data_IF_796781519202
#
_entry.id   IF_796781519202
#
_cell.length_a   1.000
_cell.length_b   1.000
_cell.length_c   1.000
_cell.angle_alpha   90.00
_cell.angle_beta   90.00
_cell.angle_gamma   90.00
#
_symmetry.space_group_name_H-M   'P 1'
#
loop_
_entity.id
_entity.type
_entity.pdbx_description
1 polymer ?
#
# COMPACT_ATOMS: atom_id res chain seq x y z
N UNK A 1 -0.23 -55.22 -25.45
CA UNK A 1 -0.04 -54.01 -23.97
C UNK A 1 -0.95 -53.29 -24.16
N UNK A 2 -1.93 -53.24 -23.38
CA UNK A 2 -3.37 -52.33 -23.45
C UNK A 2 -2.90 -51.10 -23.00
N UNK A 3 -2.72 -49.65 -23.58
CA UNK A 3 -1.84 -48.58 -22.88
C UNK A 3 -2.83 -47.79 -22.36
N UNK A 4 -3.62 -48.20 -21.24
CA UNK A 4 -3.98 -47.44 -20.35
C UNK A 4 -2.79 -45.82 -19.44
N UNK A 5 -2.90 -44.82 -20.11
CA UNK A 5 -2.51 -43.91 -19.46
C UNK A 5 -3.28 -43.41 -17.92
N UNK A 6 -3.13 -43.59 -17.28
CA UNK A 6 -4.34 -43.09 -16.19
C UNK A 6 -3.71 -41.32 -16.12
N UNK A 7 -3.95 -41.32 -16.22
CA UNK A 7 -3.96 -39.29 -16.20
C UNK A 7 -4.59 -38.91 -14.80
N UNK A 8 -3.58 -38.92 -13.98
CA UNK A 8 -3.99 -38.66 -12.48
C UNK A 8 -3.54 -37.05 -12.58
N UNK A 9 -4.63 -36.47 -12.58
CA UNK A 9 -4.69 -35.14 -12.07
C UNK A 9 -4.90 -34.24 -11.14
N UNK A 10 -3.42 -33.76 -10.91
CA UNK A 10 -3.10 -33.18 -9.54
C UNK A 10 -4.24 -32.08 -9.82
N UNK A 11 -4.42 -32.01 -8.32
CA UNK A 11 -5.36 -30.49 -8.41
C UNK A 11 -4.20 -29.63 -7.67
N UNK A 12 -3.83 -28.82 -8.90
CA UNK A 12 -2.53 -27.59 -8.45
C UNK A 12 -3.62 -26.54 -7.64
N UNK A 13 -3.60 -26.69 -6.48
CA UNK A 13 -4.22 -25.48 -5.81
C UNK A 13 -3.39 -24.32 -5.64
N UNK A 14 -3.57 -23.45 -6.47
CA UNK A 14 -2.30 -22.15 -6.39
C UNK A 14 -2.83 -21.27 -5.26
N UNK A 15 -2.45 -21.41 -4.00
CA UNK A 15 -2.46 -20.42 -2.98
C UNK A 15 -2.81 -18.97 -3.47
N UNK A 16 -3.60 -18.16 -3.32
CA UNK A 16 -3.69 -16.40 -3.88
C UNK A 16 -2.13 -15.58 -2.52
N UNK A 17 -1.93 -14.79 -3.13
CA UNK A 17 -0.60 -14.13 -2.32
C UNK A 17 -1.17 -13.37 -1.12
N UNK A 18 -2.26 -12.97 -1.52
CA UNK A 18 -3.57 -12.10 -0.15
C UNK A 18 -3.12 -13.05 1.11
N UNK A 19 -3.38 -14.49 0.94
CA UNK A 19 -3.68 -15.00 1.96
C UNK A 19 -2.37 -15.65 2.35
N UNK A 20 -1.22 -15.56 1.53
CA UNK A 20 0.42 -15.49 1.68
C UNK A 20 1.05 -14.36 2.57
N UNK A 21 1.00 -13.23 2.27
CA UNK A 21 1.61 -11.87 2.62
C UNK A 21 0.69 -11.40 3.62
N UNK A 22 1.03 -10.56 4.43
CA UNK A 22 0.16 -9.80 5.54
C UNK A 22 0.80 -8.41 5.42
N UNK A 23 1.10 -7.61 4.94
CA UNK A 23 1.32 -5.88 4.74
C UNK A 23 0.99 -5.28 5.98
N UNK A 24 1.63 -3.97 5.88
CA UNK A 24 1.24 -3.35 7.41
C UNK A 24 1.85 -2.33 7.19
N UNK A 25 1.18 -0.86 7.28
CA UNK A 25 1.10 0.27 7.57
C UNK A 25 3.01 0.39 7.88
N UNK A 26 3.68 1.15 7.15
CA UNK A 26 4.90 1.81 8.07
C UNK A 26 4.72 2.17 9.00
N UNK A 27 6.02 1.61 9.76
CA UNK A 27 6.42 2.68 10.94
C UNK A 27 7.55 3.20 10.89
N UNK A 28 8.06 4.07 11.07
CA UNK A 28 7.50 5.26 11.21
C UNK A 28 6.56 5.84 9.99
N UNK A 29 5.12 6.29 10.41
CA UNK A 29 4.65 6.68 9.60
C UNK A 29 5.19 7.05 8.18
N UNK A 30 4.62 7.29 6.97
CA UNK A 30 4.71 8.67 6.04
C UNK A 30 4.99 9.89 6.68
N UNK A 31 5.99 11.32 6.19
CA UNK A 31 5.48 12.15 6.75
C UNK A 31 5.44 13.23 5.52
N UNK A 32 3.95 13.72 5.04
CA UNK A 32 3.99 14.89 3.77
C UNK A 32 4.17 16.22 4.64
N UNK A 33 4.37 17.30 3.19
CA UNK A 33 4.12 18.95 3.52
C UNK A 33 3.03 18.77 3.47
N UNK A 34 2.52 20.04 4.21
CA UNK A 34 0.83 20.39 3.86
C UNK A 34 0.64 20.77 2.14
N UNK A 35 -0.39 20.25 1.44
CA UNK A 35 -0.42 20.67 0.06
C UNK A 35 -0.03 19.75 -0.61
N UNK A 36 0.89 18.56 -0.01
CA UNK A 36 1.84 17.41 -1.22
C UNK A 36 0.67 16.79 -0.97
N UNK A 37 1.42 15.92 -2.33
CA UNK A 37 0.67 14.35 -2.38
C UNK A 37 1.66 13.00 -2.12
N UNK A 38 1.30 12.76 -0.81
CA UNK A 38 2.49 11.56 -0.61
C UNK A 38 1.96 10.33 -1.45
N UNK A 39 2.76 9.19 -1.60
CA UNK A 39 2.67 8.10 -2.60
C UNK A 39 2.31 6.93 -1.33
N UNK A 40 1.11 6.58 -2.07
CA UNK A 40 0.79 5.00 -1.31
C UNK A 40 1.24 3.72 -0.90
N UNK A 41 2.71 3.84 -1.62
CA UNK A 41 3.96 2.85 -1.98
C UNK A 41 5.01 3.46 -0.51
N UNK A 42 4.88 4.41 0.03
CA UNK A 42 5.60 5.33 1.12
C UNK A 42 4.94 5.12 2.19
N UNK A 43 3.45 4.87 2.28
CA UNK A 43 2.65 4.81 3.42
C UNK A 43 2.48 2.79 3.99
N UNK A 44 3.15 2.17 2.91
CA UNK A 44 3.01 0.66 3.19
C UNK A 44 4.61 -0.04 3.23
N UNK A 45 4.42 -1.02 4.66
CA UNK A 45 5.60 -1.51 4.78
C UNK A 45 6.18 -2.76 3.41
N UNK A 46 6.51 -2.56 2.36
CA UNK A 46 6.82 -3.32 1.31
C UNK A 46 8.08 -4.21 1.48
N UNK A 47 8.38 -4.95 2.33
CA UNK A 47 9.51 -5.38 2.43
C UNK A 47 9.08 -6.73 2.24
N UNK A 48 9.72 -7.95 2.07
CA UNK A 48 9.03 -8.91 1.59
C UNK A 48 8.06 -9.91 0.95
N UNK A 49 7.41 -8.39 0.58
CA UNK A 49 6.27 -8.74 -0.37
C UNK A 49 6.56 -8.88 -2.46
N UNK A 50 5.98 -9.28 -2.87
CA UNK A 50 6.54 -9.90 -4.17
C UNK A 50 6.78 -8.49 -5.22
N UNK A 51 7.52 -9.03 -5.73
CA UNK A 51 8.18 -7.73 -7.07
C UNK A 51 6.92 -7.72 -8.11
N UNK A 52 6.40 -6.62 -8.31
CA UNK A 52 5.39 -6.22 -9.31
C UNK A 52 4.18 -5.96 -8.20
N UNK A 53 3.91 -6.47 -7.17
CA UNK A 53 3.48 -5.72 -6.15
C UNK A 53 3.02 -4.24 -6.30
N UNK A 54 1.87 -3.47 -6.33
CA UNK A 54 1.08 -1.81 -6.57
C UNK A 54 0.49 -1.82 -5.51
N UNK A 55 0.58 -0.53 -5.36
CA UNK A 55 0.21 0.40 -4.00
C UNK A 55 -0.86 1.75 -4.75
N UNK A 56 -2.29 1.72 -4.21
CA UNK A 56 -3.22 2.62 -4.50
C UNK A 56 -3.75 3.12 -3.77
N UNK A 57 -4.32 4.59 -3.51
CA UNK A 57 -4.97 5.20 -2.92
C UNK A 57 -6.32 4.61 -2.75
N UNK A 58 -6.99 4.06 -1.91
CA UNK A 58 -8.45 4.48 -1.76
C UNK A 58 -9.00 4.87 -1.31
N UNK A 59 -8.36 5.68 -0.14
CA UNK A 59 -8.71 6.60 0.76
C UNK A 59 -7.18 7.27 0.63
N UNK A 60 -7.65 8.99 -0.03
CA UNK A 60 -6.26 9.40 0.47
C UNK A 60 -6.45 10.49 1.44
N UNK A 61 -5.05 10.53 2.42
CA UNK A 61 -4.93 11.38 3.15
C UNK A 61 -4.88 12.83 2.67
N UNK A 62 -6.09 13.60 3.59
CA UNK A 62 -6.07 15.16 2.97
C UNK A 62 -5.02 15.72 3.77
N UNK A 63 -4.07 16.35 2.69
CA UNK A 63 -2.73 17.44 3.27
C UNK A 63 -3.05 18.79 2.87
N UNK A 64 -4.50 18.93 2.38
CA UNK A 64 -4.63 20.26 2.24
C UNK A 64 -5.37 20.76 3.54
N UNK A 65 -5.24 20.11 4.86
CA UNK A 65 -6.13 20.54 6.16
C UNK A 65 -5.06 20.11 7.01
N UNK A 66 -5.68 21.00 8.47
CA UNK A 66 -4.39 21.12 9.46
C UNK A 66 -3.26 20.15 9.63
N UNK A 67 -2.32 20.36 10.15
CA UNK A 67 -1.44 19.87 10.20
C UNK A 67 -1.63 18.99 11.55
N UNK A 68 -0.78 17.52 10.91
CA UNK A 68 -1.07 15.88 11.46
C UNK A 68 -1.26 14.96 11.53
N UNK A 69 -1.83 13.98 12.00
CA UNK A 69 -2.24 12.90 12.17
C UNK A 69 -3.38 13.06 10.54
N UNK A 70 -3.11 12.27 9.22
CA UNK A 70 -4.54 12.13 8.41
C UNK A 70 -4.84 10.48 8.05
N UNK A 71 -5.74 10.17 8.29
CA UNK A 71 -6.07 8.60 8.20
C UNK A 71 -6.05 8.90 6.62
N UNK A 72 -5.67 7.10 6.09
CA UNK A 72 -5.85 7.17 4.77
C UNK A 72 -5.69 5.66 4.63
N UNK A 73 -6.39 4.68 3.42
CA UNK A 73 -6.15 3.49 2.74
C UNK A 73 -5.62 3.29 1.63
N UNK A 74 -4.71 2.10 1.83
CA UNK A 74 -4.40 1.91 0.58
C UNK A 74 -4.47 0.72 0.20
N UNK A 75 -4.72 0.25 -1.31
CA UNK A 75 -5.27 -0.49 -2.06
C UNK A 75 -3.64 -1.42 -2.37
N UNK A 76 -3.58 -3.26 -1.85
CA UNK A 76 -2.32 -3.60 -2.48
C UNK A 76 -2.79 -4.70 -3.46
N UNK A 77 -2.13 -4.55 -4.50
CA UNK A 77 -2.26 -5.68 -6.02
C UNK A 77 -1.42 -6.32 -6.18
N UNK A 78 -1.27 -7.31 -5.89
CA UNK A 78 -0.07 -8.59 -6.13
C UNK A 78 -0.18 -8.76 -7.49
N UNK A 79 0.94 -9.38 -7.80
CA UNK A 79 1.41 -9.87 -9.14
C UNK A 79 -0.26 -11.10 -9.81
N UNK A 80 -0.55 -11.79 -8.68
CA UNK A 80 -1.48 -12.93 -9.12
C UNK A 80 -2.78 -11.91 -9.38
N UNK A 81 -3.09 -10.64 -9.37
CA UNK A 81 -4.49 -10.09 -8.72
C UNK A 81 -5.18 -10.23 -7.84
N UNK A 82 -4.72 -10.69 -6.68
CA UNK A 82 -5.39 -10.60 -5.39
C UNK A 82 -4.97 -9.47 -5.29
N UNK A 83 -5.72 -8.87 -3.63
CA UNK A 83 -5.85 -7.44 -3.80
C UNK A 83 -6.10 -7.48 -1.97
N UNK A 84 -5.54 -6.58 -1.18
CA UNK A 84 -6.29 -6.11 -0.36
C UNK A 84 -5.15 -4.86 0.49
N UNK A 85 -6.62 -4.42 1.61
CA UNK A 85 -6.58 -3.11 1.52
C UNK A 85 -6.15 -2.92 3.30
N UNK A 86 -4.75 -1.97 3.56
CA UNK A 86 -4.51 -1.69 4.69
C UNK A 86 -4.80 -0.06 5.04
N UNK A 87 -5.15 -0.10 6.18
CA UNK A 87 -5.06 1.60 6.90
C UNK A 87 -3.74 1.78 7.36
N UNK A 88 -3.77 3.28 7.00
CA UNK A 88 -2.71 3.97 6.98
C UNK A 88 -2.97 4.99 7.77
N UNK A 89 -1.46 5.94 8.58
CA UNK A 89 -1.40 7.54 8.99
C UNK A 89 -0.22 8.02 8.10
N UNK A 90 -0.54 9.21 7.65
CA UNK A 90 0.28 9.87 7.12
C UNK A 90 0.12 11.14 8.09
N UNK A 91 1.37 11.74 8.56
CA UNK A 91 1.74 12.65 9.11
C UNK A 91 1.43 13.87 8.58
N UNK A 92 0.84 14.85 8.38
CA UNK A 92 1.06 16.23 7.83
C UNK A 92 1.94 17.21 8.62
N UNK A 93 3.20 17.76 7.88
CA UNK A 93 3.80 18.72 8.47
C UNK A 93 3.46 20.15 8.15
N UNK A 94 3.23 21.52 9.57
CA UNK A 94 2.67 22.56 9.01
C UNK A 94 3.71 23.46 7.37
N UNK A 95 2.69 24.20 6.96
CA UNK A 95 2.87 25.13 6.11
C UNK A 95 4.18 25.54 7.04
N UNK A 96 5.42 25.69 6.16
CA UNK A 96 6.37 26.83 7.07
C UNK A 96 5.53 28.16 6.14
N UNK A 97 5.03 28.95 6.78
CA UNK A 97 4.97 30.25 6.35
C UNK A 97 5.81 30.92 6.32
N UNK A 98 5.87 31.14 5.26
CA UNK A 98 7.38 32.27 4.67
C UNK A 98 6.61 33.46 4.72
N UNK A 99 6.17 33.66 6.38
CA UNK A 99 6.21 34.99 6.57
C UNK A 99 7.24 36.09 6.34
N UNK A 100 7.47 36.74 5.29
CA UNK A 100 7.97 37.76 5.34
C UNK A 100 7.67 38.82 5.32
N UNK A 101 6.64 39.50 6.31
CA UNK A 101 6.26 40.61 6.91
C UNK A 101 7.18 41.92 6.00
N UNK A 102 7.43 42.61 5.17
CA UNK A 102 8.31 43.23 4.36
C UNK A 102 7.85 44.19 4.84
N UNK A 103 8.30 45.55 6.18
CA UNK A 103 8.16 46.85 6.23
C UNK A 103 7.84 47.78 5.24
#
# INVERSE_FOLDING_TARGET
PDGTVDEVTVPITVKEQKDTFNPTAKQPGQTAKHGSDPSAEGSINTEGLPKGTTYTWVEKPDTNTTPGNKPGKVLITYPDNSTEEVPVTVEVTPQKDDYNPQP
#
